data_IF_397339223815
#
_entry.id   IF_397339223815
#
_cell.length_a   1.000
_cell.length_b   1.000
_cell.length_c   1.000
_cell.angle_alpha   90.00
_cell.angle_beta   90.00
_cell.angle_gamma   90.00
#
_symmetry.space_group_name_H-M   'P 1'
#
loop_
_entity.id
_entity.type
_entity.pdbx_description
1 polymer ?
#
# COMPACT_ATOMS: atom_id res chain seq x y z
N UNK A 1 -30.77 8.76 -56.38
CA UNK A 1 -29.41 9.78 -56.07
C UNK A 1 -29.45 9.74 -54.42
N UNK A 2 -27.90 9.31 -54.23
CA UNK A 2 -27.96 8.78 -53.19
C UNK A 2 -27.73 10.06 -51.69
N UNK A 3 -28.43 9.87 -50.91
CA UNK A 3 -28.55 10.25 -49.85
C UNK A 3 -27.36 9.75 -48.71
N UNK A 4 -26.43 10.24 -48.54
CA UNK A 4 -24.91 10.05 -48.00
C UNK A 4 -25.74 10.49 -46.37
N UNK A 5 -25.12 9.37 -45.46
CA UNK A 5 -25.31 9.93 -44.14
C UNK A 5 -23.91 9.44 -43.51
N UNK A 6 -23.50 10.74 -42.66
CA UNK A 6 -22.27 11.14 -42.56
C UNK A 6 -22.38 10.41 -40.97
N UNK A 7 -21.37 9.51 -40.71
CA UNK A 7 -21.57 9.48 -39.00
C UNK A 7 -20.52 10.20 -38.81
N UNK A 8 -21.44 10.46 -37.54
CA UNK A 8 -19.88 11.34 -36.13
C UNK A 8 -19.13 10.08 -35.90
N UNK A 9 -18.07 10.25 -35.70
CA UNK A 9 -17.18 9.49 -35.42
C UNK A 9 -16.83 10.37 -33.92
N UNK A 10 -16.77 9.08 -33.00
CA UNK A 10 -16.26 9.37 -31.94
C UNK A 10 -15.23 10.31 -31.05
N UNK A 11 -15.48 11.50 -31.05
CA UNK A 11 -14.24 12.07 -30.60
C UNK A 11 -14.03 11.38 -29.02
N UNK A 12 -13.23 10.87 -29.31
CA UNK A 12 -12.40 9.76 -28.06
C UNK A 12 -11.33 11.25 -27.38
N UNK A 13 -11.60 11.63 -26.14
CA UNK A 13 -11.00 12.80 -25.28
C UNK A 13 -10.08 12.08 -25.06
N UNK A 14 -9.02 12.49 -25.36
CA UNK A 14 -7.85 12.43 -25.56
C UNK A 14 -6.68 13.23 -24.69
N UNK A 15 -7.41 13.69 -23.27
CA UNK A 15 -6.70 14.28 -22.31
C UNK A 15 -5.32 13.68 -22.24
N UNK A 16 -4.51 14.63 -22.14
CA UNK A 16 -2.94 14.30 -22.54
C UNK A 16 -2.48 13.78 -21.17
N UNK A 17 -2.04 13.08 -21.25
CA UNK A 17 -0.98 12.28 -20.55
C UNK A 17 0.29 12.87 -19.38
N UNK A 18 -0.33 13.29 -18.55
CA UNK A 18 0.39 14.37 -17.92
C UNK A 18 1.94 13.55 -17.52
N UNK A 19 2.52 13.40 -17.54
CA UNK A 19 4.03 13.22 -17.26
C UNK A 19 4.15 13.92 -15.96
N UNK A 20 4.08 12.74 -14.57
CA UNK A 20 4.74 13.25 -13.11
C UNK A 20 5.98 13.44 -13.11
N UNK A 21 6.82 14.09 -14.27
CA UNK A 21 8.58 14.42 -13.69
C UNK A 21 8.09 16.01 -14.74
N UNK A 22 7.11 16.82 -14.86
CA UNK A 22 6.95 17.86 -15.52
C UNK A 22 7.27 19.12 -14.12
N UNK A 23 8.53 20.14 -14.38
CA UNK A 23 8.60 21.22 -13.22
C UNK A 23 7.89 21.46 -12.83
N UNK A 24 6.69 21.77 -13.63
CA UNK A 24 5.98 23.00 -13.24
C UNK A 24 4.27 22.62 -12.93
N UNK A 25 4.48 21.51 -12.26
CA UNK A 25 3.04 20.57 -11.21
C UNK A 25 3.67 21.02 -10.35
N UNK A 26 5.11 21.40 -9.76
CA UNK A 26 5.89 20.94 -8.65
C UNK A 26 4.96 22.03 -7.31
N UNK A 27 5.14 23.58 -7.99
CA UNK A 27 4.43 24.58 -7.32
C UNK A 27 4.19 24.02 -6.42
N UNK A 28 3.04 23.70 -6.59
CA UNK A 28 1.59 23.63 -5.70
C UNK A 28 1.78 22.49 -4.41
N UNK A 29 3.03 21.93 -4.30
CA UNK A 29 3.12 21.17 -3.02
C UNK A 29 4.14 21.61 -2.38
N UNK A 30 5.09 22.75 -2.77
CA UNK A 30 5.45 23.68 -2.00
C UNK A 30 4.60 24.40 -0.91
N UNK A 31 4.70 23.78 0.23
CA UNK A 31 4.14 24.21 1.58
C UNK A 31 4.94 25.96 2.28
N UNK A 32 4.65 26.85 2.38
CA UNK A 32 5.01 27.81 2.84
C UNK A 32 5.15 27.92 4.45
N UNK A 33 4.32 27.28 5.23
CA UNK A 33 4.42 27.08 6.58
C UNK A 33 5.46 26.98 7.26
N UNK A 34 5.38 27.62 8.43
CA UNK A 34 6.99 27.63 9.18
C UNK A 34 6.57 26.28 10.26
N UNK A 35 8.07 25.99 10.22
CA UNK A 35 7.97 24.36 11.68
C UNK A 35 8.30 25.13 12.68
N UNK A 36 7.53 24.56 13.36
CA UNK A 36 7.73 24.91 14.46
C UNK A 36 8.07 23.48 15.62
N UNK A 37 9.28 23.58 16.08
CA UNK A 37 9.56 22.34 16.88
C UNK A 37 9.47 22.67 18.33
N UNK A 38 8.60 22.53 19.55
CA UNK A 38 8.97 22.26 20.84
C UNK A 38 10.30 22.07 21.07
N UNK A 39 10.83 22.65 22.76
CA UNK A 39 12.27 22.67 22.02
C UNK A 39 12.58 21.24 23.23
N UNK A 40 11.53 20.58 23.87
CA UNK A 40 11.26 19.47 24.86
C UNK A 40 11.69 18.03 23.51
N UNK A 41 10.57 18.57 22.41
CA UNK A 41 10.52 17.69 20.87
C UNK A 41 12.37 17.64 20.76
N UNK A 42 12.48 18.20 20.34
CA UNK A 42 13.99 18.61 19.75
C UNK A 42 15.39 17.79 20.38
N UNK A 43 15.18 17.87 21.67
CA UNK A 43 16.06 17.06 22.39
C UNK A 43 15.38 15.73 22.68
N UNK A 44 14.06 15.55 22.38
CA UNK A 44 13.92 14.00 22.79
C UNK A 44 14.75 12.87 22.49
N UNK A 45 14.86 11.35 23.43
CA UNK A 45 15.62 10.67 22.54
C UNK A 45 14.61 9.88 21.59
N UNK A 46 13.35 10.24 21.68
CA UNK A 46 12.53 10.09 19.84
C UNK A 46 12.97 10.26 18.99
N UNK A 47 13.37 11.77 18.86
CA UNK A 47 13.57 12.39 17.90
C UNK A 47 15.03 11.82 17.63
N UNK A 48 16.17 11.68 18.19
CA UNK A 48 17.18 10.88 18.21
C UNK A 48 17.12 9.73 17.61
N UNK A 49 16.17 8.15 17.64
CA UNK A 49 16.37 7.32 17.47
C UNK A 49 15.65 7.30 15.84
N UNK A 50 15.25 8.43 15.49
CA UNK A 50 15.00 8.30 13.69
C UNK A 50 15.89 8.29 12.76
N UNK A 51 15.59 7.92 11.53
CA UNK A 51 16.65 7.97 10.58
C UNK A 51 16.50 9.32 9.73
N UNK A 52 17.12 9.83 9.06
CA UNK A 52 17.32 11.24 8.23
C UNK A 52 15.89 10.93 7.69
N UNK A 53 15.28 10.09 6.42
CA UNK A 53 14.42 10.39 5.75
C UNK A 53 12.97 10.59 6.93
N UNK A 54 13.03 9.63 8.27
CA UNK A 54 11.73 9.92 9.26
C UNK A 54 11.87 11.59 9.28
N UNK A 55 12.72 12.07 10.04
CA UNK A 55 13.11 13.21 10.50
C UNK A 55 12.42 13.69 9.12
N UNK A 56 12.90 13.95 8.13
CA UNK A 56 12.21 15.19 6.75
C UNK A 56 10.92 14.75 7.01
N UNK A 57 10.03 13.67 7.04
CA UNK A 57 8.93 12.96 6.67
C UNK A 57 8.05 13.76 7.90
N UNK A 58 8.78 13.82 9.31
CA UNK A 58 8.41 14.25 10.65
C UNK A 58 8.30 16.19 10.42
N UNK A 59 9.15 16.62 9.92
CA UNK A 59 9.27 18.02 9.79
C UNK A 59 8.03 18.77 8.78
N UNK A 60 7.55 17.66 7.64
CA UNK A 60 6.71 17.74 6.71
C UNK A 60 5.51 17.78 7.15
N UNK A 61 5.12 17.19 8.54
CA UNK A 61 4.27 16.86 9.33
C UNK A 61 3.60 17.92 9.97
N UNK A 62 4.67 18.24 10.71
CA UNK A 62 4.73 19.67 11.10
C UNK A 62 4.39 20.70 10.90
N UNK A 63 5.03 20.71 9.47
CA UNK A 63 4.74 21.70 8.75
C UNK A 63 3.27 21.64 8.03
N UNK A 64 2.22 21.15 8.07
CA UNK A 64 1.12 20.46 7.83
C UNK A 64 0.32 20.71 8.92
N UNK A 65 0.63 21.15 10.32
CA UNK A 65 -0.40 21.41 11.46
C UNK A 65 -0.45 22.61 11.09
N UNK A 66 -1.72 23.08 11.72
CA UNK A 66 -2.44 24.20 12.09
C UNK A 66 -2.22 24.88 13.56
N UNK A 67 -1.97 25.90 13.56
CA UNK A 67 -1.44 26.63 14.68
C UNK A 67 -2.40 27.97 14.99
N UNK A 68 -2.74 28.39 16.36
CA UNK A 68 -4.04 29.54 16.56
C UNK A 68 -3.26 29.97 17.59
N UNK A 69 -3.23 31.55 17.58
CA UNK A 69 -2.75 32.01 18.57
C UNK A 69 -4.12 32.66 19.69
N UNK A 70 -4.04 31.96 20.61
CA UNK A 70 -4.66 31.75 21.93
C UNK A 70 -4.61 32.39 23.35
N UNK A 71 -5.65 33.86 23.98
CA UNK A 71 -4.93 34.58 24.79
C UNK A 71 -5.09 33.19 26.05
N UNK A 72 -3.91 33.20 26.70
CA UNK A 72 -4.30 32.39 28.05
C UNK A 72 -3.47 32.85 29.37
N UNK A 73 -4.25 33.72 30.07
CA UNK A 73 -3.65 34.38 31.25
C UNK A 73 -3.07 35.75 30.71
N UNK A 74 -3.88 36.21 29.71
CA UNK A 74 -3.35 37.45 29.40
C UNK A 74 -2.38 37.61 27.98
N UNK A 75 -1.30 35.88 28.06
CA UNK A 75 -0.44 36.16 27.41
C UNK A 75 -0.71 35.23 25.80
N UNK A 76 -0.71 35.57 24.87
CA UNK A 76 -0.62 34.98 23.71
C UNK A 76 0.47 33.74 23.79
N UNK A 77 -0.35 32.73 23.39
CA UNK A 77 0.42 31.41 23.43
C UNK A 77 0.16 30.91 21.96
N UNK A 78 0.80 30.03 21.16
CA UNK A 78 0.40 29.88 20.08
C UNK A 78 -0.15 27.79 20.82
N UNK A 79 -1.23 27.57 20.45
CA UNK A 79 -1.95 26.91 20.89
C UNK A 79 -1.78 25.92 19.28
N UNK A 80 -1.92 24.58 19.37
CA UNK A 80 -1.30 23.78 17.89
C UNK A 80 -3.26 23.01 18.09
N UNK A 81 -3.88 23.20 16.72
CA UNK A 81 -4.70 22.21 16.53
C UNK A 81 -4.35 21.14 16.24
N UNK A 82 -5.19 19.97 16.64
CA UNK A 82 -5.01 18.61 16.82
C UNK A 82 -5.71 18.09 15.49
N UNK A 83 -5.87 18.95 14.42
CA UNK A 83 -6.83 18.63 13.32
C UNK A 83 -5.94 17.52 12.48
N UNK A 84 -6.90 16.64 11.96
CA UNK A 84 -6.09 15.21 11.13
C UNK A 84 -5.59 15.95 9.86
N UNK A 85 -4.72 15.44 9.17
CA UNK A 85 -3.92 16.33 8.23
C UNK A 85 -3.62 14.55 7.36
N UNK A 86 -3.34 15.26 5.94
CA UNK A 86 -3.43 14.39 4.79
C UNK A 86 -2.26 13.97 4.33
N UNK A 87 -1.53 13.14 4.14
CA UNK A 87 0.33 12.90 3.49
C UNK A 87 0.14 12.36 2.34
N UNK A 88 0.15 12.47 1.06
CA UNK A 88 -0.49 11.80 0.09
C UNK A 88 1.17 11.36 -0.60
N UNK A 89 1.44 10.32 -1.27
CA UNK A 89 2.75 9.86 -1.58
C UNK A 89 3.59 10.55 -2.60
N UNK A 90 2.27 11.55 -3.67
CA UNK A 90 2.93 12.91 -4.49
C UNK A 90 4.04 13.56 -3.62
N UNK A 91 3.25 14.24 -2.44
CA UNK A 91 3.95 14.76 -1.83
C UNK A 91 5.40 14.64 -1.01
N UNK A 92 5.31 13.35 -0.80
CA UNK A 92 6.58 12.33 -0.30
C UNK A 92 7.56 12.08 -1.18
N UNK A 93 7.07 12.07 -2.19
CA UNK A 93 7.83 11.88 -3.78
C UNK A 93 8.90 13.26 -4.00
N UNK A 94 8.21 14.60 -3.77
CA UNK A 94 8.49 15.77 -3.71
C UNK A 94 9.53 16.10 -3.22
N UNK A 95 9.63 15.99 -1.65
CA UNK A 95 10.51 15.78 -0.76
C UNK A 95 11.65 14.49 -0.92
N UNK A 96 11.82 13.96 -1.97
CA UNK A 96 13.04 13.15 -2.46
C UNK A 96 12.57 11.76 -2.00
N UNK A 97 11.33 11.73 -1.49
CA UNK A 97 11.36 10.24 -0.41
C UNK A 97 10.63 8.98 -1.51
N UNK A 98 11.30 7.71 -1.76
CA UNK A 98 10.80 7.09 -2.39
C UNK A 98 8.72 6.74 -1.56
N UNK A 99 8.36 5.69 -2.53
CA UNK A 99 7.15 5.24 -2.10
C UNK A 99 7.10 4.85 -0.49
N UNK A 100 8.11 3.61 -0.98
CA UNK A 100 8.07 2.40 0.05
C UNK A 100 8.49 3.36 1.11
N UNK A 101 9.67 3.90 0.85
CA UNK A 101 10.45 4.52 2.04
C UNK A 101 9.84 5.48 2.81
N UNK A 102 8.71 5.94 2.21
CA UNK A 102 7.32 6.67 2.62
C UNK A 102 6.69 6.56 3.80
N UNK A 103 6.41 4.96 3.30
CA UNK A 103 5.34 4.14 4.15
C UNK A 103 6.42 3.59 5.41
N UNK A 104 7.69 3.46 5.17
CA UNK A 104 8.52 3.20 5.91
C UNK A 104 8.32 3.95 7.41
N UNK A 105 8.45 4.83 7.01
CA UNK A 105 8.93 6.79 7.90
C UNK A 105 7.77 6.85 8.33
N UNK A 106 6.34 6.58 7.79
CA UNK A 106 5.28 6.80 8.70
C UNK A 106 5.10 5.89 9.56
N UNK A 107 5.14 4.24 9.50
CA UNK A 107 4.93 3.89 10.84
C UNK A 107 6.06 3.72 11.95
N UNK A 108 7.11 4.36 11.09
CA UNK A 108 8.35 4.49 11.79
C UNK A 108 7.44 6.00 13.37
N UNK A 109 7.36 6.64 12.54
CA UNK A 109 7.14 7.97 13.19
C UNK A 109 5.21 7.70 14.18
N UNK A 110 4.47 6.70 13.53
CA UNK A 110 3.59 6.18 14.58
C UNK A 110 4.04 4.91 15.75
N UNK A 111 4.95 4.48 15.32
CA UNK A 111 5.75 3.56 16.40
C UNK A 111 6.23 4.14 17.48
N UNK A 112 7.00 5.34 17.65
CA UNK A 112 7.48 6.18 18.02
C UNK A 112 6.60 6.94 18.77
N UNK A 113 5.62 7.12 18.74
CA UNK A 113 4.30 8.19 19.05
C UNK A 113 4.43 9.24 18.32
N UNK A 114 4.89 9.86 17.26
CA UNK A 114 4.67 11.44 16.84
C UNK A 114 3.43 11.41 16.03
N UNK A 115 2.79 10.79 15.67
CA UNK A 115 1.77 10.36 14.60
C UNK A 115 1.15 9.37 15.43
N UNK A 116 -0.89 9.51 15.42
CA UNK A 116 -1.68 8.32 15.48
C UNK A 116 -2.39 8.29 14.11
N UNK A 117 -2.83 7.26 13.97
CA UNK A 117 -3.84 7.25 12.18
C UNK A 117 -4.84 7.33 13.08
N UNK A 118 -5.59 8.21 12.39
CA UNK A 118 -7.32 8.64 12.62
C UNK A 118 -8.11 8.00 11.31
N UNK A 119 -7.63 8.01 10.22
CA UNK A 119 -8.60 7.26 9.33
C UNK A 119 -7.29 6.39 8.34
N UNK A 120 -7.63 5.08 8.06
CA UNK A 120 -6.81 4.70 7.34
C UNK A 120 -7.49 4.65 5.96
N UNK A 121 -6.87 5.17 5.04
CA UNK A 121 -7.71 5.22 3.89
C UNK A 121 -7.15 4.15 2.94
N UNK A 122 -7.85 3.70 1.78
CA UNK A 122 -7.37 2.52 0.94
C UNK A 122 -8.07 1.62 0.94
N UNK A 123 -9.24 1.32 -0.24
CA UNK A 123 -9.39 0.10 -1.20
C UNK A 123 -10.97 0.53 -2.16
N UNK A 124 -11.65 1.81 -1.77
CA UNK A 124 -12.57 2.23 -2.48
C UNK A 124 -12.60 2.97 -3.75
N UNK A 125 -11.16 2.99 -4.37
CA UNK A 125 -10.60 4.04 -5.40
C UNK A 125 -11.91 3.57 -7.02
N UNK A 126 -12.16 2.18 -6.97
CA UNK A 126 -12.57 1.86 -7.95
C UNK A 126 -13.69 2.04 -8.90
N UNK A 127 -14.52 2.45 -7.72
CA UNK A 127 -16.11 2.69 -8.07
C UNK A 127 -16.70 4.06 -7.24
N UNK A 128 -16.16 4.46 -6.48
CA UNK A 128 -16.57 6.05 -5.80
C UNK A 128 -15.97 6.89 -6.18
N UNK A 129 -16.79 8.03 -6.98
CA UNK A 129 -15.67 9.21 -7.55
C UNK A 129 -15.20 10.17 -6.83
N UNK A 130 -14.87 9.25 -5.19
CA UNK A 130 -14.47 10.04 -4.58
C UNK A 130 -13.13 9.40 -3.63
N UNK A 131 -11.86 10.53 -4.46
CA UNK A 131 -10.14 9.70 -3.47
C UNK A 131 -10.52 9.88 -1.88
N UNK A 132 -10.41 8.14 -1.49
CA UNK A 132 -10.31 7.91 -0.16
C UNK A 132 -8.01 8.49 -0.06
N UNK A 133 -7.93 8.69 1.53
CA UNK A 133 -6.95 9.41 1.97
C UNK A 133 -6.72 8.51 3.36
N UNK A 134 -5.64 8.80 3.58
CA UNK A 134 -5.14 8.12 5.46
C UNK A 134 -4.92 9.06 5.76
N UNK A 135 -5.75 9.94 6.83
CA UNK A 135 -5.91 10.83 7.71
C UNK A 135 -5.35 10.29 9.25
N UNK A 136 -4.03 11.50 9.34
CA UNK A 136 -3.06 11.27 10.68
C UNK A 136 -3.30 12.85 11.42
N UNK A 137 -3.04 12.58 12.67
CA UNK A 137 -2.91 13.68 13.49
C UNK A 137 -1.74 13.70 14.00
N UNK A 138 -1.28 14.33 14.84
CA UNK A 138 -0.03 14.37 15.77
C UNK A 138 -0.33 14.44 16.89
N UNK A 139 0.56 13.36 17.58
CA UNK A 139 0.29 12.68 19.19
C UNK A 139 1.58 13.20 19.72
N UNK A 140 1.12 13.38 21.33
CA UNK A 140 2.26 13.95 22.20
C UNK A 140 2.66 12.56 22.91
N UNK A 141 2.44 11.25 22.16
CA UNK A 141 3.19 10.04 22.55
C UNK A 141 4.50 9.87 22.90
N UNK A 142 5.12 10.53 22.19
CA UNK A 142 6.77 10.40 22.36
C UNK A 142 7.14 11.33 23.10
N UNK A 143 6.45 11.55 24.23
CA UNK A 143 6.63 12.08 25.86
C UNK A 143 7.15 11.48 26.53
N UNK A 144 6.38 10.53 26.06
CA UNK A 144 6.86 9.32 27.19
C UNK A 144 7.92 8.07 26.27
N UNK A 145 8.43 8.17 25.33
CA UNK A 145 9.36 7.43 24.72
C UNK A 145 10.76 7.44 25.97
N UNK A 146 10.90 6.00 25.73
CA UNK A 146 12.31 5.58 26.50
C UNK A 146 11.83 5.15 28.41
N UNK A 147 10.58 5.91 28.41
CA UNK A 147 10.31 5.75 29.89
C UNK A 147 9.73 4.40 29.88
N UNK A 148 9.00 3.66 31.29
CA UNK A 148 8.19 2.22 31.39
C UNK A 148 7.42 2.71 31.26
N UNK A 149 6.49 3.60 31.21
CA UNK A 149 4.81 3.95 30.72
C UNK A 149 4.97 3.49 28.95
N UNK A 150 5.97 3.75 28.23
CA UNK A 150 5.39 3.57 26.78
C UNK A 150 5.38 2.83 25.95
N UNK A 151 4.04 2.63 25.51
CA UNK A 151 3.56 1.91 24.82
C UNK A 151 3.60 1.83 23.30
N UNK A 152 4.81 0.98 22.83
CA UNK A 152 4.96 0.68 21.03
C UNK A 152 3.58 -0.15 20.83
N UNK A 153 3.06 0.70 19.74
CA UNK A 153 2.07 0.67 19.31
C UNK A 153 2.48 0.41 17.51
N UNK A 154 2.16 -0.94 17.19
CA UNK A 154 2.41 -1.20 15.42
C UNK A 154 1.25 -0.89 14.81
N UNK A 155 1.05 -0.41 13.79
CA UNK A 155 0.48 -0.20 12.89
C UNK A 155 -0.22 -1.99 12.54
N UNK A 156 -1.68 -1.93 12.47
CA UNK A 156 -2.52 -3.42 12.54
C UNK A 156 -2.84 -3.62 10.99
N UNK A 157 -2.42 -4.23 10.12
CA UNK A 157 -2.10 -4.30 8.77
C UNK A 157 -4.05 -5.34 8.76
N UNK A 158 -4.61 -3.93 7.80
CA UNK A 158 -6.14 -4.26 7.97
C UNK A 158 -6.21 -4.89 6.38
N UNK A 159 -5.92 -6.36 6.47
CA UNK A 159 -6.87 -6.96 5.05
C UNK A 159 -8.09 -6.97 4.90
N UNK A 160 -9.13 -6.81 4.42
CA UNK A 160 -10.31 -7.35 4.50
C UNK A 160 -10.19 -8.71 4.40
N UNK A 161 -11.10 -9.22 5.45
CA UNK A 161 -11.31 -11.27 4.99
C UNK A 161 -11.62 -11.51 3.38
N UNK A 162 -11.96 -10.75 2.54
CA UNK A 162 -12.11 -11.39 1.00
C UNK A 162 -10.99 -11.40 0.23
N UNK A 163 -10.49 -10.96 0.64
CA UNK A 163 -9.03 -10.97 0.13
C UNK A 163 -7.95 -11.35 0.68
N UNK A 164 -8.33 -12.09 1.58
CA UNK A 164 -6.97 -13.08 2.16
C UNK A 164 -6.93 -14.10 1.16
N UNK A 165 -5.25 -14.12 0.86
CA UNK A 165 -4.80 -14.80 -0.78
C UNK A 165 -5.45 -16.51 0.18
N UNK A 166 -4.74 -16.75 1.22
CA UNK A 166 -5.26 -18.24 2.32
C UNK A 166 -6.72 -18.73 1.37
N UNK A 167 -7.80 -17.93 2.05
CA UNK A 167 -8.84 -17.78 1.64
C UNK A 167 -9.48 -18.34 0.26
N UNK A 168 -8.80 -17.44 -1.13
CA UNK A 168 -8.82 -17.29 -2.40
C UNK A 168 -7.95 -18.71 -2.81
N UNK A 169 -7.00 -19.26 -2.69
CA UNK A 169 -6.46 -20.36 -2.46
C UNK A 169 -7.49 -21.45 -2.34
N UNK A 170 -7.91 -21.55 -0.69
CA UNK A 170 -9.30 -22.61 -0.31
C UNK A 170 -10.14 -22.50 -1.47
N UNK A 171 -10.87 -21.32 -1.78
CA UNK A 171 -12.15 -21.02 -2.91
C UNK A 171 -11.24 -21.71 -4.12
N UNK A 172 -10.12 -21.68 -4.43
CA UNK A 172 -9.68 -22.14 -6.10
C UNK A 172 -9.74 -23.75 -5.43
N UNK A 173 -8.85 -23.81 -4.99
CA UNK A 173 -8.66 -25.24 -4.27
C UNK A 173 -10.18 -26.29 -3.93
N UNK A 174 -11.13 -25.71 -3.32
CA UNK A 174 -12.42 -26.39 -3.31
C UNK A 174 -13.48 -26.09 -4.01
N UNK A 175 -13.19 -25.81 -5.46
CA UNK A 175 -13.73 -26.07 -7.11
C UNK A 175 -15.42 -25.52 -6.94
N UNK A 176 -15.62 -25.01 -5.99
CA UNK A 176 -17.39 -24.91 -6.31
C UNK A 176 -17.34 -23.43 -7.74
N UNK A 177 -16.56 -23.04 -7.56
CA UNK A 177 -16.75 -21.57 -8.71
C UNK A 177 -16.68 -22.35 -10.25
N UNK A 178 -16.05 -23.60 -10.22
CA UNK A 178 -15.47 -24.11 -11.81
C UNK A 178 -17.13 -25.11 -11.70
N UNK A 179 -17.52 -25.82 -10.61
CA UNK A 179 -18.62 -26.43 -10.99
C UNK A 179 -20.16 -25.77 -11.58
N UNK A 180 -20.42 -24.63 -10.66
CA UNK A 180 -20.83 -23.81 -10.96
C UNK A 180 -21.20 -23.25 -12.57
N UNK A 181 -20.02 -22.53 -12.62
CA UNK A 181 -19.65 -22.34 -14.27
C UNK A 181 -20.15 -23.50 -15.59
N UNK A 182 -19.71 -24.44 -14.95
CA UNK A 182 -19.88 -25.39 -16.10
C UNK A 182 -21.14 -25.92 -16.51
N UNK A 183 -21.94 -25.63 -15.22
CA UNK A 183 -23.64 -25.95 -15.52
C UNK A 183 -24.33 -25.18 -16.82
N UNK A 184 -23.80 -24.25 -18.03
CA UNK A 184 -24.48 -23.46 -18.97
C UNK A 184 -23.75 -24.26 -20.02
N UNK A 185 -22.55 -24.99 -20.47
CA UNK A 185 -22.00 -25.74 -21.04
C UNK A 185 -22.71 -26.98 -22.14
N UNK A 186 -23.81 -26.62 -22.95
CA UNK A 186 -24.08 -27.26 -24.20
C UNK A 186 -24.37 -28.65 -23.85
N UNK A 187 -25.74 -29.12 -23.67
CA UNK A 187 -25.81 -30.64 -24.26
C UNK A 187 -26.05 -30.50 -25.88
N UNK A 188 -23.92 -31.45 -26.09
CA UNK A 188 -23.79 -31.74 -27.54
C UNK A 188 -22.63 -32.63 -27.12
N UNK A 189 -23.02 -34.23 -26.66
CA UNK A 189 -22.31 -35.18 -26.79
C UNK A 189 -21.52 -34.87 -28.57
N UNK A 190 -19.91 -34.97 -28.15
CA UNK A 190 -19.62 -34.99 -29.67
C UNK A 190 -18.07 -34.72 -29.49
N UNK A 191 -16.55 -35.45 -29.61
CA UNK A 191 -15.46 -34.47 -29.68
C UNK A 191 -14.23 -34.37 -29.30
N UNK A 192 -13.49 -35.49 -28.61
CA UNK A 192 -12.00 -35.21 -28.62
C UNK A 192 -11.30 -34.73 -27.06
N UNK A 193 -11.22 -36.24 -27.28
CA UNK A 193 -10.02 -36.63 -26.41
C UNK A 193 -8.75 -35.83 -26.85
N UNK A 194 -8.41 -34.90 -25.74
CA UNK A 194 -6.17 -34.10 -26.37
C UNK A 194 -5.92 -33.57 -24.94
N UNK A 195 -5.36 -34.38 -24.21
CA UNK A 195 -4.62 -33.75 -23.64
C UNK A 195 -3.21 -34.57 -23.24
N UNK A 196 -2.44 -34.61 -24.47
CA UNK A 196 -0.97 -35.08 -24.19
C UNK A 196 -0.21 -33.92 -24.24
N UNK A 197 0.08 -33.41 -23.03
CA UNK A 197 1.30 -32.25 -22.88
C UNK A 197 1.97 -31.93 -21.46
N UNK A 198 1.70 -32.91 -20.61
CA UNK A 198 2.59 -32.56 -19.23
C UNK A 198 3.80 -32.13 -19.67
N UNK A 199 4.59 -31.28 -19.43
CA UNK A 199 6.03 -30.69 -19.33
C UNK A 199 6.54 -31.17 -18.17
N UNK A 200 6.72 -32.53 -17.74
CA UNK A 200 7.16 -32.44 -16.98
C UNK A 200 8.75 -32.67 -16.46
N UNK A 201 9.69 -32.16 -16.06
CA UNK A 201 11.20 -31.75 -15.78
C UNK A 201 11.40 -33.23 -15.18
N UNK A 202 11.69 -34.31 -15.63
CA UNK A 202 12.55 -35.46 -15.84
C UNK A 202 14.03 -35.27 -14.80
N UNK A 203 14.15 -35.35 -13.58
CA UNK A 203 15.31 -35.27 -12.60
C UNK A 203 16.10 -36.01 -13.23
N UNK A 204 17.28 -36.25 -13.61
CA UNK A 204 18.53 -36.92 -13.46
C UNK A 204 19.02 -38.31 -12.38
N UNK A 205 17.79 -37.95 -11.47
CA UNK A 205 18.71 -38.63 -10.09
C UNK A 205 17.42 -40.09 -10.13
N UNK A 206 16.58 -40.85 -10.99
CA UNK A 206 16.21 -41.94 -10.84
C UNK A 206 16.55 -43.23 -11.72
N UNK A 207 17.97 -43.17 -12.05
CA UNK A 207 18.12 -43.96 -12.79
C UNK A 207 19.36 -44.95 -12.36
N UNK A 208 19.30 -45.01 -10.69
CA UNK A 208 19.91 -45.98 -10.22
C UNK A 208 19.90 -46.84 -9.11
N UNK A 209 17.96 -47.39 -9.35
CA UNK A 209 17.28 -48.37 -8.55
C UNK A 209 16.63 -49.15 -9.62
N UNK A 210 17.16 -49.92 -10.45
CA UNK A 210 16.52 -51.03 -11.24
C UNK A 210 17.86 -51.93 -11.29
N UNK A 211 18.20 -52.64 -10.81
CA UNK A 211 19.46 -53.28 -11.68
C UNK A 211 19.75 -54.61 -10.46
N UNK A 212 18.81 -55.13 -9.36
CA UNK A 212 19.29 -56.16 -8.70
C UNK A 212 18.18 -57.03 -8.66
N UNK A 213 17.40 -57.88 -9.39
CA UNK A 213 16.90 -59.40 -9.29
C UNK A 213 16.92 -60.13 -10.16
N UNK A 214 17.38 -61.46 -9.78
CA UNK A 214 17.11 -62.62 -10.75
C UNK A 214 18.00 -63.31 -11.99
N UNK A 215 18.81 -64.22 -12.00
CA UNK A 215 18.60 -65.57 -12.48
C UNK A 215 19.64 -66.63 -11.45
N UNK A 216 18.93 -67.24 -10.73
CA UNK A 216 19.47 -68.24 -10.61
C UNK A 216 19.82 -69.46 -11.70
N UNK A 217 20.45 -70.29 -11.90
CA UNK A 217 20.28 -71.65 -12.01
C UNK A 217 21.00 -72.28 -13.64
N UNK A 218 21.72 -73.55 -13.46
CA UNK A 218 22.08 -74.31 -14.15
C UNK A 218 23.34 -74.73 -14.95
N UNK A 219 24.02 -75.07 -14.73
CA UNK A 219 24.05 -76.22 -14.72
C UNK A 219 25.21 -77.20 -16.41
N UNK A 220 26.08 -77.03 -16.28
CA UNK A 220 26.87 -77.85 -17.49
C UNK A 220 28.59 -77.72 -17.10
#
# INVERSE_FOLDING_TARGET
MKTGMIRPQEAIDRSPRVDPSSPLDQRHLKIRNKIIIEPDMFYSEAIKSLSASALRTLMRCLQKRKWEYKKVNGRKRIVYCNDGFIFPYTEAKFLGIATTQHWKNMNTLHEVGFIDIVHQGGWYQRYEGRKDYSVYRLSDRWKLYGTAEFKLIKKQKVLQPEFYVRNNLEKKYSGATSRERNGQLRSSEDGRDRKKSGRLHESEDDRESQGHSERRGAIG
#
